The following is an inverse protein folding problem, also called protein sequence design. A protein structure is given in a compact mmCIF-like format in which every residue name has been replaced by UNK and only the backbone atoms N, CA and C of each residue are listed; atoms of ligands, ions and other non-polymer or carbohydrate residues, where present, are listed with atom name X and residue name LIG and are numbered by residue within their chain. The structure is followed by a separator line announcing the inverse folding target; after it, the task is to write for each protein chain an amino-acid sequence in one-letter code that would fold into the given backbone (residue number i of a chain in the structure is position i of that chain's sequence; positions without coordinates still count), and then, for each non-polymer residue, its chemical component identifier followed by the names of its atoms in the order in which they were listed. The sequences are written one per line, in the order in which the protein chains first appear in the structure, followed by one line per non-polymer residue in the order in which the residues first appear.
data_IF_843528518139
#
_entry.id   IF_843528518139
#
_cell.length_a   1.000
_cell.length_b   1.000
_cell.length_c   1.000
_cell.angle_alpha   90.00
_cell.angle_beta   90.00
_cell.angle_gamma   90.00
#
_symmetry.space_group_name_H-M   'P 1'
#
loop_
_entity.id
_entity.type
_entity.pdbx_description
1 polymer ?
#
# COMPACT_ATOMS: atom_id res chain seq x y z
N UNK A 1 7.92 -15.45 62.51
CA UNK A 1 8.20 -16.26 62.74
C UNK A 1 6.66 -17.47 63.53
N UNK A 2 6.11 -18.61 62.60
CA UNK A 2 6.46 -19.60 61.21
C UNK A 2 5.33 -20.16 61.14
N UNK A 3 5.01 -20.66 60.21
CA UNK A 3 4.66 -22.13 59.67
C UNK A 3 3.70 -22.90 60.08
N UNK A 4 2.75 -23.31 59.66
CA UNK A 4 2.05 -24.78 59.15
C UNK A 4 1.36 -25.33 57.76
N UNK A 5 2.16 -25.10 56.38
CA UNK A 5 1.61 -25.58 55.26
C UNK A 5 1.32 -27.04 55.87
N UNK A 6 -0.08 -27.97 55.30
CA UNK A 6 0.04 -29.06 54.47
C UNK A 6 -0.86 -29.56 54.14
N UNK A 7 -1.85 -30.09 53.34
CA UNK A 7 -1.71 -31.84 52.52
C UNK A 7 -3.52 -32.69 53.51
N UNK A 8 -3.90 -32.65 52.23
CA UNK A 8 -4.50 -33.24 51.26
C UNK A 8 -5.77 -33.32 50.89
N UNK A 9 -6.08 -33.11 49.53
CA UNK A 9 -7.25 -33.82 49.17
C UNK A 9 -8.09 -33.42 47.48
N UNK A 10 -7.26 -34.58 46.96
CA UNK A 10 -7.48 -34.25 45.42
C UNK A 10 -8.59 -34.77 45.16
N UNK A 11 -9.69 -34.36 44.11
CA UNK A 11 -10.65 -35.13 43.35
C UNK A 11 -11.04 -33.88 42.71
N UNK A 12 -10.76 -33.40 41.55
CA UNK A 12 -11.02 -34.32 39.57
C UNK A 12 -12.30 -33.22 39.06
N UNK A 13 -11.93 -33.38 37.89
CA UNK A 13 -12.42 -32.37 36.69
C UNK A 13 -13.92 -32.33 36.70
N UNK A 14 -14.17 -31.13 35.82
CA UNK A 14 -14.65 -30.97 35.01
C UNK A 14 -14.79 -29.84 33.85
N UNK A 15 -14.19 -29.81 32.91
CA UNK A 15 -14.65 -28.81 31.71
C UNK A 15 -15.25 -27.47 31.94
N UNK A 16 -14.70 -26.37 31.54
CA UNK A 16 -14.21 -26.10 29.97
C UNK A 16 -13.10 -25.31 29.61
N UNK A 17 -12.33 -25.83 28.73
CA UNK A 17 -11.06 -25.11 27.81
C UNK A 17 -12.51 -24.33 26.56
N UNK A 18 -12.63 -22.90 27.20
CA UNK A 18 -12.86 -22.10 25.70
C UNK A 18 -12.11 -22.03 25.06
N UNK A 19 -11.47 -22.74 24.61
CA UNK A 19 -10.13 -22.30 23.45
C UNK A 19 -11.13 -22.12 22.33
N UNK A 20 -11.19 -20.67 22.28
CA UNK A 20 -12.01 -20.08 20.73
C UNK A 20 -10.64 -20.35 20.03
N UNK A 21 -10.95 -21.57 18.76
CA UNK A 21 -9.75 -21.59 18.10
C UNK A 21 -10.30 -20.76 16.66
N UNK A 22 -9.43 -19.32 16.67
CA UNK A 22 -9.36 -18.30 15.77
C UNK A 22 -8.83 -18.99 14.84
N UNK A 23 -9.42 -20.16 13.66
CA UNK A 23 -8.86 -19.94 12.39
C UNK A 23 -9.68 -19.17 11.80
N UNK A 24 -8.44 -18.05 11.77
CA UNK A 24 -8.38 -16.89 11.04
C UNK A 24 -7.82 -17.17 9.49
N UNK A 25 -8.25 -17.68 9.00
CA UNK A 25 -7.84 -18.04 7.64
C UNK A 25 -8.88 -17.35 6.23
N UNK A 26 -8.39 -15.55 6.90
CA UNK A 26 -8.94 -14.78 6.15
C UNK A 26 -8.21 -14.65 5.00
N UNK A 27 -9.24 -15.05 3.77
CA UNK A 27 -8.29 -15.88 2.86
C UNK A 27 -7.33 -13.84 2.10
N UNK A 28 -6.65 -13.93 1.88
CA UNK A 28 -5.21 -13.42 1.28
C UNK A 28 -5.07 -13.07 0.02
N UNK A 29 -5.64 -13.07 -1.07
CA UNK A 29 -5.99 -13.14 -2.40
C UNK A 29 -6.93 -12.13 -3.21
N UNK A 30 -7.46 -11.16 -2.23
CA UNK A 30 -8.16 -10.47 -3.11
C UNK A 30 -8.31 -8.85 -2.83
N UNK A 31 -7.28 -8.23 -2.13
CA UNK A 31 -7.31 -6.89 -1.67
C UNK A 31 -6.12 -5.96 -2.68
N UNK A 32 -6.59 -4.75 -3.45
CA UNK A 32 -5.61 -4.25 -3.69
C UNK A 32 -5.48 -3.83 -2.63
N UNK A 33 -3.79 -3.69 -2.67
CA UNK A 33 -3.22 -3.64 -1.23
C UNK A 33 -3.07 -1.87 -1.65
N UNK A 34 -3.50 -1.45 -0.89
CA UNK A 34 -3.95 0.39 -0.72
C UNK A 34 -2.61 0.38 0.88
N UNK A 35 -1.89 0.69 0.66
CA UNK A 35 -0.35 1.10 1.13
C UNK A 35 -1.19 2.45 1.66
N UNK A 36 -1.98 3.15 2.38
CA UNK A 36 -2.13 4.22 3.29
C UNK A 36 -0.92 4.44 4.79
N UNK A 37 -0.25 5.31 4.49
CA UNK A 37 0.77 5.99 5.54
C UNK A 37 1.67 5.09 5.81
N UNK A 38 2.21 4.12 4.97
CA UNK A 38 3.39 3.51 5.71
C UNK A 38 4.20 3.76 4.25
N UNK A 39 5.46 4.01 4.21
CA UNK A 39 6.78 3.38 2.92
C UNK A 39 6.31 2.14 2.76
N UNK A 40 6.21 1.72 1.38
CA UNK A 40 6.21 0.31 1.05
C UNK A 40 7.85 0.12 1.34
N UNK A 41 8.31 -1.30 2.41
CA UNK A 41 9.22 -1.11 2.39
C UNK A 41 10.26 -2.64 1.50
N UNK A 42 9.71 -2.41 0.22
CA UNK A 42 10.62 -3.16 -0.85
C UNK A 42 11.28 -1.73 -1.61
N UNK A 43 13.23 -2.48 -1.85
CA UNK A 43 13.74 -1.81 -2.28
C UNK A 43 13.06 -0.96 -3.76
N UNK A 44 12.51 -1.43 -4.81
CA UNK A 44 11.69 -1.10 -5.80
C UNK A 44 10.99 -0.11 -6.15
N UNK A 45 9.89 -0.69 -4.43
CA UNK A 45 8.88 0.61 -4.66
C UNK A 45 9.56 2.21 -4.16
N UNK A 46 10.51 2.14 -2.95
CA UNK A 46 11.50 3.19 -2.45
C UNK A 46 12.10 3.72 -3.64
N UNK A 47 12.76 3.66 -5.11
CA UNK A 47 12.87 3.74 -6.15
C UNK A 47 11.74 4.61 -6.73
N UNK A 48 11.37 3.92 -6.94
CA UNK A 48 10.06 4.49 -7.98
C UNK A 48 9.11 6.04 -6.84
N UNK A 49 9.76 6.26 -5.69
CA UNK A 49 8.58 6.71 -5.12
C UNK A 49 9.41 8.27 -4.75
N UNK A 50 11.29 7.55 -4.71
CA UNK A 50 11.92 8.54 -4.71
C UNK A 50 11.95 9.45 -6.06
N UNK A 51 12.12 9.02 -7.08
CA UNK A 51 11.86 9.63 -8.45
C UNK A 51 10.98 10.38 -8.80
N UNK A 52 9.57 9.77 -8.73
CA UNK A 52 7.99 10.54 -8.39
C UNK A 52 8.69 11.68 -7.64
N UNK A 53 8.83 11.72 -6.48
CA UNK A 53 9.28 13.17 -5.46
C UNK A 53 9.96 14.12 -6.42
N UNK A 54 11.48 13.73 -7.00
CA UNK A 54 12.15 14.41 -6.99
C UNK A 54 11.88 15.20 -8.27
N UNK A 55 11.13 14.48 -9.79
CA UNK A 55 10.43 14.92 -10.66
C UNK A 55 9.48 16.08 -9.75
N UNK A 56 8.52 15.82 -9.04
CA UNK A 56 7.50 16.39 -8.83
C UNK A 56 8.40 17.75 -8.11
N UNK A 57 8.92 17.61 -7.19
CA UNK A 57 9.86 18.76 -6.64
C UNK A 57 10.53 19.66 -7.43
N UNK A 58 11.07 19.15 -8.63
CA UNK A 58 11.31 19.79 -9.99
C UNK A 58 10.63 20.96 -10.49
N UNK A 59 9.53 20.30 -10.88
CA UNK A 59 8.40 20.90 -11.29
C UNK A 59 7.73 21.85 -10.78
N UNK A 60 7.39 21.55 -9.60
CA UNK A 60 6.64 22.67 -8.26
C UNK A 60 7.59 24.12 -8.24
N UNK A 61 8.73 23.44 -8.66
CA UNK A 61 10.02 23.87 -7.56
C UNK A 61 9.79 24.76 -6.56
N UNK A 62 9.73 23.32 -5.86
CA UNK A 62 10.04 23.17 -4.09
C UNK A 62 10.97 22.65 -3.80
N UNK A 63 11.37 22.52 -2.18
CA UNK A 63 12.00 21.43 -1.79
C UNK A 63 11.58 20.33 -1.56
N UNK A 64 12.65 19.05 -1.78
CA UNK A 64 11.67 17.71 -1.71
C UNK A 64 11.29 17.58 -0.31
N UNK A 65 11.76 17.96 0.51
CA UNK A 65 10.98 17.63 1.99
C UNK A 65 10.23 18.42 2.12
N UNK A 66 9.41 19.40 0.77
CA UNK A 66 7.95 19.81 0.80
C UNK A 66 6.90 18.76 0.08
N UNK A 67 7.38 17.67 -0.33
CA UNK A 67 6.86 16.48 -0.96
C UNK A 67 6.48 15.28 0.10
N UNK A 68 5.14 15.20 0.03
CA UNK A 68 4.80 14.45 1.33
C UNK A 68 4.21 13.00 -0.31
N UNK A 69 4.57 11.63 0.49
CA UNK A 69 4.30 10.96 0.25
C UNK A 69 3.14 10.66 0.94
N UNK A 70 1.88 10.25 -0.20
CA UNK A 70 0.43 9.86 0.53
C UNK A 70 0.21 8.28 -0.01
N UNK A 71 0.58 7.98 -0.96
CA UNK A 71 -0.08 6.60 -1.07
C UNK A 71 0.67 6.21 -2.37
N UNK A 72 1.05 4.51 -2.17
CA UNK A 72 1.37 3.77 -3.96
C UNK A 72 0.36 2.70 -3.77
N UNK A 73 -0.36 2.35 -4.98
CA UNK A 73 -1.63 1.37 -5.27
C UNK A 73 -0.31 0.71 -6.26
N UNK A 74 -0.69 -0.44 -6.49
CA UNK A 74 -0.32 -1.44 -7.53
C UNK A 74 -1.59 -1.83 -8.56
N UNK A 75 -2.36 -1.54 -9.10
CA UNK A 75 -3.91 -1.95 -9.93
C UNK A 75 -2.94 -2.65 -11.09
N UNK A 76 -4.41 -2.92 -11.51
CA UNK A 76 -4.39 -3.33 -13.35
C UNK A 76 -5.09 -2.99 -14.05
N UNK A 77 -4.89 -2.21 -14.86
CA UNK A 77 -5.35 -1.04 -15.42
C UNK A 77 -6.09 -1.36 -16.79
N UNK A 78 -7.30 -1.39 -17.28
CA UNK A 78 -8.30 -2.25 -18.26
C UNK A 78 -7.74 -2.16 -19.69
N UNK A 79 -6.57 -1.04 -20.04
CA UNK A 79 -5.70 -0.64 -20.83
C UNK A 79 -4.93 -0.40 -20.51
N UNK A 80 -4.29 0.10 -22.38
CA UNK A 80 -3.00 0.87 -22.24
C UNK A 80 -2.97 2.39 -21.65
N UNK A 81 -3.50 3.47 -21.60
CA UNK A 81 -3.49 4.30 -20.97
C UNK A 81 -3.09 4.97 -19.59
N UNK A 82 -3.16 3.58 -18.82
CA UNK A 82 -2.56 3.48 -17.34
C UNK A 82 -2.98 4.31 -16.57
N UNK A 83 -4.48 4.81 -17.01
CA UNK A 83 -5.25 5.30 -16.08
C UNK A 83 -5.77 6.81 -16.15
N UNK A 84 -4.70 7.78 -17.36
CA UNK A 84 -4.18 8.74 -18.08
C UNK A 84 -5.03 9.01 -19.24
N UNK A 85 -6.10 9.06 -19.82
CA UNK A 85 -5.99 8.81 -21.39
C UNK A 85 -6.26 10.54 -21.68
N UNK A 86 -5.28 10.65 -22.93
CA UNK A 86 -5.27 11.59 -23.22
C UNK A 86 -6.51 11.24 -24.61
N UNK A 87 -7.21 12.62 -25.03
CA UNK A 87 -8.66 12.66 -25.88
C UNK A 87 -8.43 12.16 -27.26
N UNK A 88 -6.97 12.58 -27.33
CA UNK A 88 -6.67 12.64 -29.02
C UNK A 88 -5.65 11.24 -29.22
N UNK A 89 -5.52 10.48 -28.02
CA UNK A 89 -5.40 9.13 -28.21
C UNK A 89 -5.89 8.24 -27.90
N UNK A 90 -5.49 6.50 -29.23
CA UNK A 90 -6.32 6.09 -29.21
C UNK A 90 -5.45 4.73 -28.24
N UNK A 91 -5.92 4.01 -27.43
CA UNK A 91 -5.72 3.17 -26.64
C UNK A 91 -6.18 1.55 -26.60
N UNK A 92 -5.23 0.38 -26.37
CA UNK A 92 -5.47 -0.86 -26.77
C UNK A 92 -5.81 -1.44 -25.38
N UNK A 93 -7.12 -2.03 -25.45
CA UNK A 93 -8.43 -2.34 -24.13
C UNK A 93 -7.22 -3.67 -24.07
N UNK A 94 -6.40 -3.80 -23.20
CA UNK A 94 -5.24 -4.94 -22.88
C UNK A 94 -4.93 -4.65 -21.06
N UNK A 95 -5.52 -5.70 -19.86
CA UNK A 95 -5.11 -5.49 -18.74
C UNK A 95 -3.33 -5.26 -18.51
N UNK A 96 -3.02 -4.67 -18.18
CA UNK A 96 -2.16 -4.16 -17.80
C UNK A 96 -1.73 -3.74 -16.32
N UNK A 97 -0.33 -4.27 -15.64
CA UNK A 97 -0.17 -4.61 -14.52
C UNK A 97 0.92 -2.92 -14.21
N UNK A 98 0.49 -1.99 -13.30
CA UNK A 98 1.03 -0.83 -12.55
C UNK A 98 0.90 -0.46 -11.72
N UNK A 99 1.36 0.85 -11.51
CA UNK A 99 1.34 1.20 -10.04
C UNK A 99 1.00 2.61 -10.38
N UNK A 100 0.45 3.07 -9.34
CA UNK A 100 -0.18 4.99 -9.01
C UNK A 100 0.44 5.00 -7.62
N UNK A 101 1.31 6.17 -7.90
CA UNK A 101 1.70 7.09 -6.13
C UNK A 101 1.37 8.39 -6.38
N UNK A 102 0.79 8.67 -5.14
CA UNK A 102 0.32 10.14 -4.97
C UNK A 102 1.16 10.20 -4.19
N UNK A 103 1.24 11.66 -4.76
CA UNK A 103 2.20 12.72 -4.05
C UNK A 103 1.46 14.40 -3.18
N UNK A 104 1.90 14.69 -2.64
CA UNK A 104 0.97 16.14 -2.20
C UNK A 104 2.36 16.81 -1.63
N UNK A 105 1.75 18.24 -2.67
CA UNK A 105 2.36 19.63 -2.06
C UNK A 105 1.55 20.71 -2.35
N UNK A 106 1.98 21.08 -0.72
CA UNK A 106 0.84 22.62 -1.03
C UNK A 106 -0.57 22.30 -0.46
N UNK A 107 -1.02 20.54 -0.58
CA UNK A 107 -2.26 20.71 -0.01
C UNK A 107 -2.95 20.67 -1.57
N UNK A 108 -2.06 20.36 -2.58
CA UNK A 108 -2.54 19.48 -4.05
C UNK A 108 -1.76 18.02 -4.10
N UNK A 109 -2.93 17.29 -4.66
CA UNK A 109 -2.33 16.06 -4.87
C UNK A 109 -1.79 15.80 -6.50
N UNK A 110 -0.89 15.00 -6.55
CA UNK A 110 -0.33 14.92 -7.51
C UNK A 110 -0.44 13.29 -8.03
N UNK A 111 -0.28 12.99 -9.34
CA UNK A 111 -0.58 11.10 -9.32
C UNK A 111 0.42 10.64 -10.29
N UNK A 112 1.43 9.77 -9.69
CA UNK A 112 2.48 9.48 -11.25
C UNK A 112 1.80 7.88 -11.34
N UNK A 113 2.31 7.78 -12.41
CA UNK A 113 1.24 6.48 -13.21
C UNK A 113 2.81 5.46 -13.75
N UNK A 114 2.53 4.24 -13.95
CA UNK A 114 3.82 3.62 -14.63
C UNK A 114 3.37 2.27 -14.44
N UNK A 115 4.31 1.74 -15.34
CA UNK A 115 4.34 0.05 -15.30
C UNK A 115 5.38 -0.61 -15.88
N UNK A 116 5.07 -2.15 -16.43
CA UNK A 116 6.18 -3.08 -17.14
C UNK A 116 6.70 -1.86 -18.63
N UNK A 117 5.74 -1.74 -19.42
CA UNK A 117 6.18 -1.25 -20.71
C UNK A 117 5.98 0.53 -21.08
N UNK A 118 5.95 0.95 -19.96
CA UNK A 118 6.10 2.53 -19.54
C UNK A 118 6.63 2.95 -18.22
N UNK A 119 7.65 3.97 -18.65
CA UNK A 119 8.01 5.07 -17.66
C UNK A 119 7.59 5.53 -17.32
N UNK A 120 7.71 6.06 -15.66
CA UNK A 120 6.82 6.21 -14.64
C UNK A 120 6.74 7.79 -15.25
N UNK A 121 5.25 8.03 -15.00
CA UNK A 121 5.04 9.93 -16.12
C UNK A 121 3.97 10.39 -14.90
N UNK A 122 3.94 12.04 -14.70
CA UNK A 122 2.56 12.03 -13.96
C UNK A 122 1.77 13.01 -15.05
N UNK A 123 0.09 12.40 -14.03
CA UNK A 123 -1.09 12.22 -14.86
C UNK A 123 -1.46 13.51 -14.44
N UNK A 124 -1.50 14.11 -15.91
CA UNK A 124 -2.25 15.74 -15.58
C UNK A 124 -4.08 15.71 -15.74
N UNK A 125 -4.67 14.79 -16.48
CA UNK A 125 -5.79 15.02 -16.28
C UNK A 125 -6.38 13.43 -15.35
N UNK A 126 -7.25 13.55 -13.96
CA UNK A 126 -7.42 12.53 -12.46
C UNK A 126 -9.02 12.93 -12.58
#
# INVERSE_FOLDING_TARGET
MSNKVHILFIFVLLISTSACRQDNTANDSDYPFIVEGELPASPPAIELITDAANDLAERENVRINEVTFVALELPVWPDTSYGCPDPETAYLFTPKEGYKIQLRVNGRDFFYHGGEDIEQFLCENN
#
